data_IF_362122648962
#
_entry.id   IF_362122648962
#
_cell.length_a   1.000
_cell.length_b   1.000
_cell.length_c   1.000
_cell.angle_alpha   90.00
_cell.angle_beta   90.00
_cell.angle_gamma   90.00
#
_symmetry.space_group_name_H-M   'P 1'
#
loop_
_entity.id
_entity.type
_entity.pdbx_description
1 polymer ?
#
# COMPACT_ATOMS: atom_id res chain seq x y z
N UNK A 1 -17.65 -42.63 16.55
CA UNK A 1 -17.06 -41.59 16.06
C UNK A 1 -17.60 -40.26 16.20
N UNK A 2 -17.43 -39.53 16.97
CA UNK A 2 -17.94 -38.60 16.74
C UNK A 2 -18.02 -37.17 15.52
N UNK A 3 -18.68 -36.72 14.70
CA UNK A 3 -18.82 -35.63 13.77
C UNK A 3 -18.47 -35.11 14.34
N UNK A 4 -16.92 -34.27 13.58
CA UNK A 4 -17.39 -33.29 13.76
C UNK A 4 -17.95 -32.22 13.29
N UNK A 5 -18.11 -30.60 14.21
CA UNK A 5 -19.24 -29.74 13.66
C UNK A 5 -18.97 -29.06 12.77
N UNK A 6 -19.37 -28.73 11.55
CA UNK A 6 -19.15 -27.99 9.98
C UNK A 6 -19.17 -26.71 10.71
N UNK A 7 -17.48 -26.36 11.14
CA UNK A 7 -17.47 -24.81 11.51
C UNK A 7 -18.29 -23.93 10.21
N UNK A 8 -19.07 -23.29 10.19
CA UNK A 8 -19.35 -22.16 9.05
C UNK A 8 -18.29 -21.07 8.22
N UNK A 9 -18.34 -21.20 7.22
CA UNK A 9 -17.71 -20.38 6.55
C UNK A 9 -17.42 -18.81 6.89
N UNK A 10 -16.04 -18.32 7.45
CA UNK A 10 -16.36 -16.70 8.08
C UNK A 10 -17.19 -16.20 6.65
N UNK A 11 -18.32 -15.29 6.94
CA UNK A 11 -18.98 -14.67 6.35
C UNK A 11 -18.10 -13.43 5.14
N UNK A 12 -18.54 -13.28 4.07
CA UNK A 12 -18.09 -12.85 2.96
C UNK A 12 -17.77 -11.55 3.61
N UNK A 13 -17.00 -10.52 3.86
CA UNK A 13 -17.04 -8.54 4.25
C UNK A 13 -18.07 -7.93 2.97
N UNK A 14 -18.80 -7.12 3.48
CA UNK A 14 -19.48 -6.14 2.64
C UNK A 14 -18.88 -5.36 1.48
N UNK A 15 -18.69 -5.89 0.43
CA UNK A 15 -18.69 -4.54 -0.49
C UNK A 15 -18.56 -3.37 -0.38
N UNK A 16 -17.13 -2.38 -0.48
CA UNK A 16 -17.24 -1.18 -0.57
C UNK A 16 -16.61 -0.31 -1.31
N UNK A 17 -17.03 0.51 -2.08
CA UNK A 17 -16.72 1.59 -3.26
C UNK A 17 -15.37 2.38 -2.96
N UNK A 18 -14.35 3.02 -3.11
CA UNK A 18 -13.73 3.64 -2.97
C UNK A 18 -12.64 4.15 -4.20
N UNK A 19 -12.15 4.98 -4.12
CA UNK A 19 -11.22 5.73 -5.36
C UNK A 19 -10.36 4.98 -5.72
N UNK A 20 -9.77 4.87 -6.84
CA UNK A 20 -8.31 4.23 -6.87
C UNK A 20 -7.67 4.80 -8.03
N UNK A 21 -6.22 4.62 -7.56
CA UNK A 21 -5.28 5.38 -8.43
C UNK A 21 -4.16 4.23 -9.24
N UNK A 22 -4.14 4.81 -10.75
CA UNK A 22 -2.86 3.75 -11.82
C UNK A 22 -1.63 4.84 -11.80
N UNK A 23 -0.49 4.06 -10.96
CA UNK A 23 0.58 4.95 -11.26
C UNK A 23 2.00 3.50 -11.08
N UNK A 24 2.42 4.03 -11.59
CA UNK A 24 4.30 3.46 -11.61
C UNK A 24 4.64 2.47 -10.40
N UNK A 25 4.71 1.71 -10.55
CA UNK A 25 5.76 0.69 -9.23
C UNK A 25 6.95 0.62 -9.68
N UNK A 26 8.17 1.07 -9.09
CA UNK A 26 9.49 1.16 -9.22
C UNK A 26 9.97 -0.45 -8.73
N UNK A 27 10.06 -1.15 -9.67
CA UNK A 27 10.72 -2.73 -9.60
C UNK A 27 12.13 -2.88 -9.72
N UNK A 28 13.12 -3.90 -9.67
CA UNK A 28 14.48 -3.86 -9.74
C UNK A 28 14.66 -3.99 -11.24
N UNK A 29 13.63 -4.93 -12.06
CA UNK A 29 13.96 -5.31 -13.29
C UNK A 29 12.70 -4.25 -14.04
N UNK A 30 12.69 -2.65 -13.51
CA UNK A 30 11.51 -1.77 -14.60
C UNK A 30 10.52 -1.48 -13.93
N UNK A 31 10.07 -0.63 -14.13
CA UNK A 31 8.63 -0.21 -13.89
C UNK A 31 6.91 -0.67 -14.34
N UNK A 32 6.16 -1.25 -13.75
CA UNK A 32 4.96 -2.18 -13.44
C UNK A 32 4.18 -0.63 -13.25
N UNK A 33 2.91 -0.88 -14.04
CA UNK A 33 1.94 -0.02 -13.88
C UNK A 33 0.74 -0.72 -12.70
N UNK A 34 0.41 -0.39 -11.92
CA UNK A 34 -0.45 -0.70 -10.96
C UNK A 34 -1.46 0.23 -10.16
N UNK A 35 -2.95 -0.42 -9.71
CA UNK A 35 -4.00 0.23 -9.04
C UNK A 35 -3.38 0.10 -7.76
N UNK A 36 -4.17 1.37 -6.87
CA UNK A 36 -3.84 1.21 -5.60
C UNK A 36 -4.74 2.42 -4.87
N UNK A 37 -5.10 2.44 -3.79
CA UNK A 37 -5.89 2.94 -2.97
C UNK A 37 -5.29 4.34 -2.18
N UNK A 38 -5.80 5.46 -3.25
CA UNK A 38 -4.53 6.37 -2.59
C UNK A 38 -5.18 7.21 -1.47
N UNK A 39 -4.07 7.67 -0.79
CA UNK A 39 -4.80 8.90 0.41
C UNK A 39 -3.15 9.44 0.99
N UNK A 40 -3.26 10.68 1.81
CA UNK A 40 -2.62 11.72 1.61
C UNK A 40 -1.69 11.91 3.02
N UNK A 41 -0.66 11.70 3.23
CA UNK A 41 0.34 11.28 4.55
C UNK A 41 1.65 12.30 4.05
N UNK A 42 2.04 13.35 5.18
CA UNK A 42 3.03 14.26 5.48
C UNK A 42 3.01 15.39 3.70
N UNK A 43 1.63 15.61 3.49
CA UNK A 43 2.12 16.51 1.72
C UNK A 43 2.38 15.86 0.61
N UNK A 44 2.44 14.13 1.02
CA UNK A 44 2.32 12.99 -0.40
C UNK A 44 1.14 12.40 -0.60
N UNK A 45 0.92 11.89 -2.03
CA UNK A 45 0.17 11.20 -1.87
C UNK A 45 0.63 9.77 -2.47
N UNK A 46 0.50 8.59 -1.11
CA UNK A 46 0.50 6.95 -0.98
C UNK A 46 -0.74 6.03 -1.75
N UNK A 47 -0.35 5.24 -1.78
CA UNK A 47 -1.58 4.06 -2.49
C UNK A 47 -0.84 2.98 -2.30
N UNK A 48 -2.45 2.25 -1.51
CA UNK A 48 -2.12 1.15 -0.73
C UNK A 48 -2.38 -0.23 -2.19
N UNK A 49 -1.79 -0.89 -2.10
CA UNK A 49 -1.81 -1.57 -3.52
C UNK A 49 -1.63 -3.48 -3.67
N UNK A 50 -1.77 -4.40 -3.83
CA UNK A 50 -1.39 -5.81 -3.82
C UNK A 50 0.38 -5.95 -4.07
N UNK A 51 0.72 -6.99 -3.29
CA UNK A 51 2.13 -6.76 -4.03
C UNK A 51 2.30 -7.69 -5.13
N UNK A 52 3.14 -7.07 -6.05
CA UNK A 52 3.28 -7.33 -6.88
C UNK A 52 4.25 -8.52 -7.27
N UNK A 53 4.16 -9.65 -8.10
CA UNK A 53 5.45 -10.91 -7.76
C UNK A 53 5.22 -11.72 -6.98
N UNK A 54 3.96 -11.70 -5.86
CA UNK A 54 3.98 -12.52 -4.84
C UNK A 54 2.93 -14.13 -5.65
N UNK A 55 3.28 -14.65 -4.97
CA UNK A 55 2.54 -16.37 -5.18
C UNK A 55 1.25 -16.01 -4.50
N UNK A 56 0.14 -16.56 -5.78
CA UNK A 56 -1.52 -16.50 -4.91
C UNK A 56 -1.50 -16.89 -3.69
N UNK A 57 -0.40 -18.28 -3.97
CA UNK A 57 -0.39 -18.56 -1.83
C UNK A 57 -0.08 -18.10 -0.60
N UNK A 58 0.57 -16.78 -0.90
CA UNK A 58 0.81 -15.77 -0.21
C UNK A 58 0.39 -14.83 0.23
N UNK A 59 -0.78 -14.56 -0.94
CA UNK A 59 -1.97 -13.37 -0.62
C UNK A 59 -2.96 -14.17 0.38
N UNK A 60 -3.53 -12.86 0.37
CA UNK A 60 -3.13 -11.56 0.07
C UNK A 60 -2.41 -10.85 1.39
N UNK A 61 -1.34 -9.98 0.56
CA UNK A 61 -0.08 -9.06 1.34
C UNK A 61 -0.60 -7.98 0.61
N UNK A 62 -0.68 -6.87 1.35
CA UNK A 62 -1.38 -5.20 1.01
C UNK A 62 0.37 -4.32 1.03
N UNK A 63 0.86 -3.64 0.45
CA UNK A 63 2.10 -2.61 0.70
C UNK A 63 1.43 -1.31 0.37
N UNK A 64 2.31 -0.53 0.95
CA UNK A 64 2.32 1.26 0.27
C UNK A 64 3.45 1.36 -0.47
N UNK A 65 3.06 2.53 -1.29
CA UNK A 65 4.40 2.89 -2.17
C UNK A 65 3.90 4.24 -2.30
N UNK A 66 5.11 5.08 -2.49
CA UNK A 66 4.31 6.69 -2.92
C UNK A 66 4.27 6.51 -4.78
N UNK A 67 2.86 7.23 -4.88
CA UNK A 67 2.08 7.36 -6.00
C UNK A 67 3.25 8.06 -6.87
N UNK A 68 4.10 9.21 -6.81
CA UNK A 68 4.72 9.85 -7.62
C UNK A 68 6.28 8.58 -8.11
N UNK A 69 6.97 8.57 -7.09
CA UNK A 69 8.31 8.06 -7.48
C UNK A 69 7.63 6.50 -7.64
N UNK A 70 6.88 5.72 -7.10
CA UNK A 70 7.11 4.12 -7.05
C UNK A 70 7.60 3.66 -6.03
N UNK A 71 8.34 4.37 -5.27
CA UNK A 71 8.80 3.58 -4.13
C UNK A 71 7.83 2.98 -3.01
N UNK A 72 8.63 1.66 -2.60
CA UNK A 72 7.73 1.27 -1.49
C UNK A 72 8.25 1.85 -0.22
N UNK A 73 7.12 1.89 0.50
CA UNK A 73 6.84 2.09 2.02
C UNK A 73 7.84 0.86 3.06
N UNK A 74 9.31 0.81 3.52
CA UNK A 74 9.28 -0.63 4.27
C UNK A 74 8.64 -0.86 5.38
N UNK A 75 8.43 -1.91 5.25
CA UNK A 75 7.55 -2.10 6.81
C UNK A 75 6.00 -2.28 6.34
N UNK A 76 5.51 -1.74 5.64
CA UNK A 76 4.44 -1.12 5.26
C UNK A 76 3.57 -2.47 5.05
N UNK A 77 4.04 -3.93 5.12
CA UNK A 77 2.90 -5.16 4.56
C UNK A 77 2.04 -5.61 5.51
N UNK A 78 1.18 -5.56 4.94
CA UNK A 78 0.10 -6.27 6.21
C UNK A 78 -0.92 -7.00 5.12
N UNK A 79 -1.73 -7.83 5.93
CA UNK A 79 -2.77 -8.62 5.11
C UNK A 79 -4.09 -8.20 5.17
N UNK A 80 -3.88 -6.78 5.58
CA UNK A 80 -5.56 -6.04 5.39
C UNK A 80 -4.93 -4.61 4.74
N UNK A 81 -6.03 -3.55 3.82
CA UNK A 81 -5.43 -2.39 3.39
C UNK A 81 -5.70 -1.23 4.55
N UNK A 82 -6.03 -1.49 5.69
CA UNK A 82 -6.52 -0.91 6.85
C UNK A 82 -5.02 -1.09 7.76
N UNK A 83 -4.46 -2.04 7.93
CA UNK A 83 -3.15 -2.47 8.74
C UNK A 83 -1.75 -2.12 8.09
N UNK A 84 -1.91 -2.38 6.49
CA UNK A 84 -0.51 -1.75 5.52
C UNK A 84 -0.94 0.04 6.08
N UNK A 85 -1.73 0.24 5.37
CA UNK A 85 -1.60 1.73 5.74
C UNK A 85 -1.50 2.37 7.18
N UNK A 86 -2.15 1.77 8.14
CA UNK A 86 -1.53 2.19 9.52
C UNK A 86 0.26 1.78 9.88
N UNK A 87 0.34 0.75 9.31
CA UNK A 87 1.98 0.21 9.17
C UNK A 87 3.02 1.30 8.26
N UNK A 88 2.41 1.76 7.06
CA UNK A 88 2.80 2.99 6.52
C UNK A 88 3.40 4.22 7.30
N UNK A 89 1.96 5.02 7.47
CA UNK A 89 1.93 5.97 8.77
C UNK A 89 2.84 6.22 9.52
N UNK A 90 2.98 4.64 10.16
CA UNK A 90 3.67 4.48 11.64
C UNK A 90 4.85 4.65 11.12
N UNK A 91 5.84 4.05 9.79
CA UNK A 91 7.00 4.31 9.78
C UNK A 91 7.22 5.51 8.98
N UNK A 92 6.46 6.29 8.29
CA UNK A 92 6.56 8.05 7.51
C UNK A 92 6.63 8.49 9.09
N UNK A 93 5.88 8.36 10.12
CA UNK A 93 6.09 9.79 11.11
C UNK A 93 7.53 9.33 11.87
N UNK A 94 7.85 8.04 11.93
CA UNK A 94 9.25 8.28 12.63
C UNK A 94 10.93 8.59 11.67
N UNK A 95 10.38 8.79 10.54
CA UNK A 95 11.02 9.87 10.00
C UNK A 95 11.11 11.12 10.30
N UNK A 96 12.59 11.34 10.55
CA UNK A 96 12.70 12.69 11.28
C UNK A 96 12.87 14.09 10.07
N UNK A 97 11.92 14.88 10.54
CA UNK A 97 12.21 16.39 9.25
C UNK A 97 13.46 15.72 8.16
N UNK A 98 14.34 16.42 8.73
CA UNK A 98 15.91 16.24 8.26
C UNK A 98 16.27 15.60 7.22
N UNK A 99 15.41 14.17 7.55
CA UNK A 99 15.57 12.77 6.66
C UNK A 99 14.85 12.73 5.57
N UNK A 100 13.39 13.51 6.28
CA UNK A 100 12.38 13.51 5.34
C UNK A 100 12.47 14.67 4.10
N UNK A 101 13.19 15.89 4.51
CA UNK A 101 13.32 17.00 3.82
C UNK A 101 15.14 16.43 2.44
N UNK A 102 15.66 15.32 3.47
CA UNK A 102 16.82 14.77 2.23
C UNK A 102 16.20 13.88 1.34
N UNK A 103 15.54 12.98 1.83
CA UNK A 103 14.84 12.10 1.19
C UNK A 103 13.25 12.77 -0.53
N UNK A 104 12.78 13.60 0.10
CA UNK A 104 11.71 14.25 -0.34
C UNK A 104 11.85 15.96 -0.90
N UNK A 105 13.06 16.67 -0.30
CA UNK A 105 12.51 17.85 -0.27
C UNK A 105 13.48 18.58 -1.46
N UNK A 106 12.87 18.18 -3.43
CA UNK A 106 13.07 18.81 -3.89
C UNK A 106 11.51 19.09 -4.87
N UNK A 107 10.56 19.94 -4.89
CA UNK A 107 9.44 19.73 -5.92
C UNK A 107 8.36 18.77 -6.08
N UNK A 108 7.46 19.09 -4.73
CA UNK A 108 6.14 19.18 -5.57
C UNK A 108 6.03 19.66 -6.79
N UNK A 109 6.20 18.83 -8.11
CA UNK A 109 5.38 19.62 -9.19
C UNK A 109 3.85 19.21 -9.02
N UNK A 110 2.81 20.22 -9.37
CA UNK A 110 1.83 19.82 -9.31
C UNK A 110 1.63 18.96 -10.76
N UNK A 111 0.48 18.20 -10.39
CA UNK A 111 0.11 17.33 -11.30
C UNK A 111 -1.27 18.23 -12.08
N UNK A 112 -0.28 18.53 -13.80
CA UNK A 112 -1.17 19.46 -14.49
C UNK A 112 -2.73 18.42 -15.12
N UNK A 113 -3.58 18.35 -15.06
CA UNK A 113 -4.57 17.53 -15.46
C UNK A 113 -4.99 17.25 -16.57
#
# INVERSE_FOLDING_TARGET
>A
MARKSSTKPPARPVPRRVDAIVFSLAMQTGDVEVIGIPFDHRGRTWAIHAIVGLPIEAAPVYTVSDVLTGRHVPGSEAQTLDAARAAAIATLDAVTDTSWAEAFGVTAQPATA
#
